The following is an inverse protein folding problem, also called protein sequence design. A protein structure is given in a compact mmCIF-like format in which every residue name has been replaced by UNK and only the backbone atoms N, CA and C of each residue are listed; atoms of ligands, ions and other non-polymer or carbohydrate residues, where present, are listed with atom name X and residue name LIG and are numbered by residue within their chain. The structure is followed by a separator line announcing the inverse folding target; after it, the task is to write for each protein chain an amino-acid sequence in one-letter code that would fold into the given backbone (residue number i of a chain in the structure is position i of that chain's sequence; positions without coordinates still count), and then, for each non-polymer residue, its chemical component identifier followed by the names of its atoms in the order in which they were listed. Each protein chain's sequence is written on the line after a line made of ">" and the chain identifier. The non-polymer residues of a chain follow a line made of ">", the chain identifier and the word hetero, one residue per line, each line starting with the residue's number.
data_IF_869848374838
#
_entry.id   IF_869848374838
#
_cell.length_a   1.000
_cell.length_b   1.000
_cell.length_c   1.000
_cell.angle_alpha   90.00
_cell.angle_beta   90.00
_cell.angle_gamma   90.00
#
_symmetry.space_group_name_H-M   'P 1'
#
loop_
_entity.id
_entity.type
_entity.pdbx_description
1 polymer ?
#
# COMPACT_ATOMS: atom_id res chain seq x y z
N UNK A 1 -15.22 6.38 -34.11
CA UNK A 1 -13.59 5.71 -33.74
C UNK A 1 -13.80 6.78 -32.44
N UNK A 2 -13.33 6.41 -31.19
CA UNK A 2 -12.94 4.61 -30.43
C UNK A 2 -13.95 5.39 -28.94
N UNK A 3 -14.82 4.12 -29.17
CA UNK A 3 -15.47 3.66 -27.55
C UNK A 3 -14.35 2.30 -26.77
N UNK A 4 -12.68 2.74 -27.04
CA UNK A 4 -12.22 1.77 -26.44
C UNK A 4 -11.62 2.19 -24.79
N UNK A 5 -12.09 3.38 -24.36
CA UNK A 5 -11.76 3.94 -23.06
C UNK A 5 -12.24 3.83 -21.80
N UNK A 6 -13.14 2.82 -21.80
CA UNK A 6 -13.96 2.35 -20.61
C UNK A 6 -12.28 1.85 -19.49
N UNK A 7 -12.20 0.43 -19.51
CA UNK A 7 -12.06 -1.04 -19.12
C UNK A 7 -10.76 -0.83 -19.15
N UNK A 8 -9.66 -0.35 -20.32
CA UNK A 8 -8.11 -0.36 -20.46
C UNK A 8 -7.20 0.64 -19.65
N UNK A 9 -8.11 2.20 -19.47
CA UNK A 9 -7.62 3.33 -18.95
C UNK A 9 -8.20 2.74 -17.08
N UNK A 10 -9.35 2.08 -16.90
CA UNK A 10 -9.90 1.74 -15.49
C UNK A 10 -8.27 0.99 -15.20
N UNK A 11 -8.02 -0.33 -15.98
CA UNK A 11 -6.86 -1.15 -15.22
C UNK A 11 -5.55 -0.25 -15.16
N UNK A 12 -5.29 0.23 -16.12
CA UNK A 12 -3.98 1.10 -15.86
C UNK A 12 -4.05 2.13 -14.69
N UNK A 13 -4.83 3.07 -14.32
CA UNK A 13 -5.49 3.43 -13.24
C UNK A 13 -5.23 2.73 -12.16
N UNK A 14 -5.76 1.43 -11.91
CA UNK A 14 -5.68 0.31 -10.67
C UNK A 14 -4.09 -0.47 -10.69
N UNK A 15 -3.34 -0.07 -11.98
CA UNK A 15 -2.35 -0.63 -11.68
C UNK A 15 -1.37 0.63 -11.24
N UNK A 16 -1.85 1.56 -11.58
CA UNK A 16 -0.78 2.99 -10.82
C UNK A 16 -1.04 2.87 -9.44
N UNK A 17 -2.47 2.68 -9.15
CA UNK A 17 -2.37 3.01 -7.27
C UNK A 17 -2.00 1.85 -7.11
N UNK A 18 -1.77 0.48 -7.14
CA UNK A 18 -1.18 -0.71 -6.64
C UNK A 18 0.19 -0.69 -6.73
N UNK A 19 0.73 0.75 -7.91
CA UNK A 19 2.45 0.54 -8.05
C UNK A 19 2.66 1.86 -6.91
N UNK A 20 1.85 2.89 -6.24
CA UNK A 20 1.83 3.70 -5.54
C UNK A 20 2.22 2.97 -4.13
N UNK A 21 0.69 1.64 -3.92
CA UNK A 21 0.97 1.31 -2.42
C UNK A 21 2.00 0.78 -2.30
N UNK A 22 2.63 0.10 -3.10
CA UNK A 22 4.20 -1.18 -3.04
C UNK A 22 5.45 -0.02 -3.14
N UNK A 23 5.68 1.06 -3.39
CA UNK A 23 6.24 2.15 -3.22
C UNK A 23 6.45 3.21 -2.16
N UNK A 24 5.70 3.19 -1.66
CA UNK A 24 5.30 4.08 -0.77
C UNK A 24 4.60 3.30 0.83
N UNK A 25 4.38 1.92 0.66
CA UNK A 25 4.34 0.86 1.89
C UNK A 25 3.15 0.94 2.47
N UNK A 26 2.18 1.35 1.15
CA UNK A 26 0.54 2.19 1.64
C UNK A 26 -0.08 0.18 1.56
N UNK A 27 -0.86 0.06 2.88
CA UNK A 27 -1.60 -1.31 2.55
C UNK A 27 -2.89 -0.96 2.07
N UNK A 28 -3.10 -0.09 2.53
CA UNK A 28 -4.79 0.49 2.13
C UNK A 28 -4.63 1.11 0.13
N UNK A 29 -5.88 1.75 -0.15
CA UNK A 29 -6.19 2.29 -1.36
C UNK A 29 -5.15 3.20 -0.73
N UNK A 30 -4.76 3.66 -2.25
CA UNK A 30 -4.19 5.24 -1.64
C UNK A 30 -5.13 6.58 -1.66
N UNK A 31 -6.35 5.93 -2.38
CA UNK A 31 -7.27 7.17 -2.28
C UNK A 31 -8.10 7.05 -0.94
N UNK A 32 -8.10 6.32 -0.09
CA UNK A 32 -8.36 6.77 1.46
C UNK A 32 -7.58 6.69 2.76
N UNK A 33 -6.29 7.41 2.26
CA UNK A 33 -5.43 7.72 3.18
C UNK A 33 -5.82 9.64 3.04
N UNK A 34 -6.22 9.57 4.30
CA UNK A 34 -6.89 11.28 4.85
C UNK A 34 -5.08 12.18 4.81
N UNK A 35 -4.27 11.94 5.91
CA UNK A 35 -2.50 12.53 6.15
C UNK A 35 -2.03 11.65 5.71
N UNK A 36 -1.04 12.20 4.21
CA UNK A 36 0.20 12.43 4.05
C UNK A 36 1.17 12.70 4.17
N UNK A 37 0.96 13.23 5.30
CA UNK A 37 2.68 13.85 6.26
C UNK A 37 3.55 12.92 6.18
N UNK A 38 3.43 11.93 6.19
CA UNK A 38 4.64 10.60 6.01
C UNK A 38 5.19 10.67 4.95
N UNK A 39 4.83 10.62 3.82
CA UNK A 39 5.10 10.58 2.45
C UNK A 39 5.92 12.02 2.45
N UNK A 40 5.03 12.87 2.02
CA UNK A 40 5.29 13.94 1.27
C UNK A 40 6.62 14.68 1.47
N UNK A 41 7.38 14.10 2.90
CA UNK A 41 9.15 14.24 2.56
C UNK A 41 9.91 13.41 1.82
N UNK A 42 9.14 12.38 1.50
CA UNK A 42 9.92 11.47 0.58
C UNK A 42 10.23 12.13 -1.47
N UNK A 43 11.52 11.89 -1.53
CA UNK A 43 11.70 12.39 -3.18
C UNK A 43 11.21 11.47 -4.10
N UNK A 44 11.00 10.18 -3.87
CA UNK A 44 10.32 9.61 -4.87
C UNK A 44 8.52 10.16 -4.76
N UNK A 45 8.21 10.54 -3.46
CA UNK A 45 7.06 11.12 -3.57
C UNK A 45 6.69 12.55 -4.29
N UNK A 46 7.22 13.12 -3.90
CA UNK A 46 6.95 14.42 -4.92
C UNK A 46 7.60 14.23 -6.18
N UNK A 47 8.37 13.31 -6.97
CA UNK A 47 8.43 13.06 -8.49
C UNK A 47 6.86 12.37 -8.87
N UNK A 48 6.48 11.60 -8.22
CA UNK A 48 5.20 10.91 -8.60
C UNK A 48 4.13 11.68 -8.55
N UNK A 49 3.26 12.09 -10.08
CA UNK A 49 2.65 12.84 -10.21
C UNK A 49 1.27 12.45 -9.82
N UNK A 50 0.82 11.26 -9.87
CA UNK A 50 -0.18 10.50 -9.67
C UNK A 50 -0.59 10.76 -7.52
N UNK A 51 0.40 10.45 -7.39
CA UNK A 51 0.34 10.13 -5.18
C UNK A 51 0.48 11.93 -5.33
N UNK A 52 1.04 12.45 -5.98
CA UNK A 52 1.00 14.13 -5.23
C UNK A 52 -0.63 15.12 -6.05
N UNK A 53 -0.83 14.32 -7.18
CA UNK A 53 -2.55 14.33 -7.55
C UNK A 53 -3.81 13.88 -6.14
N UNK A 54 -3.43 13.00 -5.99
CA UNK A 54 -4.29 12.31 -4.99
C UNK A 54 -4.18 13.21 -3.47
N UNK A 55 -3.05 13.80 -3.29
CA UNK A 55 -3.10 14.51 -1.94
C UNK A 55 -3.40 16.16 -2.40
N UNK A 56 -3.08 16.32 -3.62
CA UNK A 56 -3.91 17.98 -3.99
C UNK A 56 -5.45 17.79 -3.65
N UNK A 57 -5.73 17.06 -4.12
CA UNK A 57 -7.26 16.30 -4.35
C UNK A 57 -7.89 15.99 -2.69
N UNK A 58 -6.87 15.41 -2.24
CA UNK A 58 -7.47 15.14 -0.96
C UNK A 58 -7.67 16.62 0.29
N UNK A 59 -6.64 17.47 -0.30
CA UNK A 59 -6.70 19.40 0.64
C UNK A 59 -7.18 19.96 -0.17
N UNK A 60 -8.24 19.72 -1.28
CA UNK A 60 -9.35 20.35 -1.78
C UNK A 60 -10.83 19.93 -1.23
N UNK A 61 -11.92 20.70 -0.99
CA UNK A 61 -13.41 20.47 -0.68
C UNK A 61 -13.55 19.64 -1.99
N UNK A 62 -13.34 19.65 -3.32
CA UNK A 62 -13.50 18.96 -4.36
C UNK A 62 -13.22 17.58 -3.95
N UNK A 63 -14.48 16.70 -3.73
CA UNK A 63 -14.21 14.77 -3.74
C UNK A 63 -14.53 14.43 -4.82
N UNK A 64 -14.14 13.58 -5.19
CA UNK A 64 -13.89 12.12 -7.04
C UNK A 64 -15.35 11.76 -6.44
N UNK A 65 -15.72 11.78 -7.64
CA UNK A 65 -17.18 11.21 -7.37
C UNK A 65 -16.73 9.43 -7.27
N UNK A 66 -17.58 9.51 -6.30
CA UNK A 66 -17.54 8.00 -4.96
C UNK A 66 -18.20 7.22 -5.98
N UNK A 67 -19.51 7.80 -7.00
CA UNK A 67 -20.55 6.17 -7.65
C UNK A 67 -19.40 5.87 -8.79
N UNK A 68 -18.21 5.81 -9.61
CA UNK A 68 -17.60 5.14 -9.92
C UNK A 68 -16.21 4.27 -9.37
N UNK A 69 -16.31 5.05 -7.89
CA UNK A 69 -15.15 4.01 -7.18
C UNK A 69 -15.53 2.89 -6.46
N UNK A 70 -17.08 2.73 -6.30
CA UNK A 70 -17.34 1.58 -6.18
C UNK A 70 -17.10 0.48 -7.19
N UNK A 71 -16.71 0.76 -8.15
CA UNK A 71 -16.57 -0.25 -8.92
C UNK A 71 -15.33 -0.96 -8.98
N UNK A 72 -14.13 0.07 -8.21
CA UNK A 72 -12.69 -0.35 -8.24
C UNK A 72 -12.50 -1.23 -7.31
N UNK A 73 -11.45 -2.14 -7.31
CA UNK A 73 -11.44 -3.82 -6.64
C UNK A 73 -10.96 -2.98 -5.11
N UNK A 74 -11.16 -3.73 -3.97
CA UNK A 74 -10.67 -3.47 -3.22
C UNK A 74 -9.12 -4.01 -2.93
N UNK A 75 -8.08 -2.14 -2.92
CA UNK A 75 -6.68 -2.43 -3.13
C UNK A 75 -6.40 -2.78 -1.72
N UNK A 76 -7.06 -2.69 -1.09
CA UNK A 76 -6.12 -3.54 0.88
C UNK A 76 -5.60 -4.53 0.78
N UNK A 77 -4.66 -4.94 1.03
CA UNK A 77 -3.72 -5.89 2.18
C UNK A 77 -4.57 -6.55 2.56
N UNK A 78 -4.85 -8.10 2.07
CA UNK A 78 -5.46 -8.80 2.99
C UNK A 78 -4.87 -9.53 4.33
N UNK A 79 -5.77 -9.48 5.47
CA UNK A 79 -5.77 -9.84 7.03
C UNK A 79 -4.52 -8.74 7.96
N UNK A 80 -4.64 -7.46 7.03
CA UNK A 80 -3.81 -6.72 8.39
C UNK A 80 -4.23 -5.77 9.08
N UNK A 81 -4.17 -5.73 10.12
CA UNK A 81 -5.27 -4.81 10.94
C UNK A 81 -4.31 -3.42 11.44
N UNK A 82 -3.24 -3.78 11.40
CA UNK A 82 -2.47 -2.27 11.72
C UNK A 82 -0.89 -1.35 11.04
N UNK A 83 -1.25 -1.02 9.93
CA UNK A 83 -0.51 -0.52 8.96
C UNK A 83 0.76 0.18 9.99
N UNK A 84 1.80 -0.29 9.42
CA UNK A 84 2.66 0.33 9.97
C UNK A 84 3.63 1.92 10.27
N UNK A 85 3.09 2.27 8.87
CA UNK A 85 3.01 4.08 9.30
C UNK A 85 2.42 4.80 10.09
N UNK A 86 1.30 3.60 10.99
CA UNK A 86 0.89 4.57 12.01
C UNK A 86 1.31 3.66 13.41
N UNK A 87 1.64 2.63 13.37
CA UNK A 87 2.16 2.36 14.25
C UNK A 87 3.77 2.82 15.12
N UNK A 88 4.16 3.76 14.07
CA UNK A 88 5.56 4.65 13.85
C UNK A 88 5.57 6.05 13.70
N UNK A 89 7.01 6.79 14.38
CA UNK A 89 6.74 8.15 13.84
C UNK A 89 7.16 8.07 13.13
N UNK A 90 7.06 9.54 12.15
CA UNK A 90 7.06 9.72 10.69
C UNK A 90 8.63 9.75 10.46
N UNK A 91 9.73 9.76 11.77
CA UNK A 91 11.00 9.62 11.71
C UNK A 91 11.31 8.59 11.14
N UNK A 92 10.88 7.45 12.74
CA UNK A 92 11.23 5.92 12.55
C UNK A 92 10.73 5.29 11.14
N UNK A 93 9.86 5.51 10.40
CA UNK A 93 9.21 5.10 9.09
C UNK A 93 9.94 5.42 7.99
N UNK A 94 10.70 6.45 8.01
CA UNK A 94 11.49 7.23 7.31
C UNK A 94 12.60 6.18 7.34
N UNK A 95 13.68 6.57 8.42
CA UNK A 95 14.72 5.69 8.30
C UNK A 95 14.26 3.82 8.25
N UNK A 96 13.15 3.39 8.72
CA UNK A 96 13.07 2.05 8.12
C UNK A 96 12.79 1.78 6.85
N UNK A 97 12.20 2.58 5.91
CA UNK A 97 11.35 2.98 5.24
C UNK A 97 12.53 1.67 3.85
N UNK A 98 13.67 1.83 3.50
CA UNK A 98 14.41 0.63 2.17
C UNK A 98 14.18 -0.63 2.92
N UNK A 99 14.31 -1.04 4.46
CA UNK A 99 14.24 -1.82 5.02
C UNK A 99 13.08 -2.79 4.83
N UNK A 100 11.52 -2.09 5.60
CA UNK A 100 10.64 -2.25 4.87
C UNK A 100 10.23 -2.72 3.72
N UNK A 101 10.70 -1.79 2.97
CA UNK A 101 10.38 -1.96 1.52
C UNK A 101 10.88 -3.36 0.72
N UNK A 102 11.95 -3.37 1.46
CA UNK A 102 12.86 -4.74 0.69
C UNK A 102 12.18 -6.23 1.07
N UNK A 103 12.09 -5.80 2.52
CA UNK A 103 10.90 -6.84 3.10
C UNK A 103 9.27 -7.00 2.50
N UNK A 104 9.07 -6.18 1.79
CA UNK A 104 7.58 -5.64 1.98
C UNK A 104 6.69 -5.90 3.20
N UNK A 105 7.06 -5.51 4.19
CA UNK A 105 6.29 -5.08 5.38
C UNK A 105 5.51 -4.08 5.39
N UNK A 106 4.32 -3.71 5.08
CA UNK A 106 3.07 -3.65 5.58
C UNK A 106 2.60 -2.88 6.75
N UNK A 107 2.63 -3.95 7.36
CA UNK A 107 1.18 -4.24 8.72
C UNK A 107 2.03 -4.60 9.73
N UNK A 108 1.99 -3.90 10.71
CA UNK A 108 2.09 -4.93 12.43
C UNK A 108 1.93 -6.41 12.29
N UNK A 109 0.77 -6.74 11.89
CA UNK A 109 0.51 -8.78 12.15
C UNK A 109 1.61 -9.74 11.43
N UNK A 110 2.05 -8.76 10.36
CA UNK A 110 3.33 -9.75 9.77
C UNK A 110 4.49 -9.84 10.89
N UNK A 111 4.31 -9.33 11.83
CA UNK A 111 5.63 -9.19 12.95
C UNK A 111 5.01 -9.95 13.98
N UNK A 112 3.86 -9.84 14.65
CA UNK A 112 3.21 -10.59 15.82
C UNK A 112 2.40 -11.79 15.57
N UNK A 113 2.44 -12.80 16.85
CA UNK A 113 1.82 -14.16 16.49
C UNK A 113 -0.03 -13.90 16.17
N UNK A 114 -0.27 -14.61 15.61
CA UNK A 114 -2.11 -14.79 15.10
C UNK A 114 -3.01 -14.09 16.26
N UNK A 115 -2.12 -14.12 17.31
CA UNK A 115 -3.45 -13.82 18.55
C UNK A 115 -2.86 -12.04 18.81
N UNK A 116 -1.92 -12.07 18.42
CA UNK A 116 -1.51 -10.71 18.08
C UNK A 116 -0.66 -9.95 19.60
N UNK A 117 -0.97 -10.81 20.34
CA UNK A 117 0.30 -11.17 21.82
C UNK A 117 1.42 -10.29 21.96
N UNK A 118 2.02 -11.20 20.83
CA UNK A 118 3.64 -11.89 20.84
C UNK A 118 4.56 -11.19 19.74
N UNK A 119 5.63 -10.64 19.24
CA UNK A 119 6.48 -10.14 18.30
C UNK A 119 6.87 -12.37 17.99
N UNK A 120 6.69 -12.23 16.49
CA UNK A 120 6.93 -13.65 15.86
C UNK A 120 8.38 -13.84 16.39
N UNK A 121 9.56 -14.94 16.29
CA UNK A 121 11.01 -15.00 15.98
C UNK A 121 11.40 -15.17 14.92
N UNK A 122 12.26 -14.66 14.69
CA UNK A 122 13.48 -14.77 13.64
C UNK A 122 13.00 -15.44 12.76
N UNK A 123 13.12 -16.62 13.39
CA UNK A 123 13.07 -17.94 12.58
C UNK A 123 11.69 -18.06 11.37
N UNK A 124 10.64 -17.93 12.39
CA UNK A 124 9.11 -18.04 12.25
C UNK A 124 8.60 -16.92 11.22
N UNK A 125 9.73 -15.73 11.10
CA UNK A 125 9.82 -14.77 10.22
C UNK A 125 9.81 -15.23 8.43
N UNK A 126 11.70 -16.01 8.81
CA UNK A 126 11.90 -15.99 7.88
C UNK A 126 11.19 -17.36 7.11
N UNK A 127 10.94 -18.20 7.52
CA UNK A 127 10.15 -19.69 6.90
C UNK A 127 8.59 -18.81 6.60
N UNK A 128 8.44 -18.04 7.00
CA UNK A 128 6.95 -17.59 6.26
C UNK A 128 7.33 -16.54 5.06
N UNK A 129 8.59 -15.68 5.09
CA UNK A 129 8.89 -15.27 3.46
C UNK A 129 9.98 -16.51 2.63
N UNK A 130 10.18 -17.30 3.31
CA UNK A 130 11.23 -18.18 2.34
C UNK A 130 9.92 -18.86 1.65
N UNK A 131 8.82 -19.41 1.98
CA UNK A 131 8.49 -20.73 1.43
C UNK A 131 8.49 -19.98 0.01
N UNK A 132 8.15 -19.07 -0.51
CA UNK A 132 7.38 -18.44 -2.20
C UNK A 132 8.80 -17.75 -2.99
N UNK A 133 9.87 -17.46 -2.69
CA UNK A 133 11.10 -16.98 -3.27
C UNK A 133 11.17 -16.87 -4.97
N UNK A 134 10.35 -16.29 -6.03
CA UNK A 134 10.25 -16.54 -6.86
C UNK A 134 9.68 -14.92 -7.82
N UNK A 135 10.03 -15.05 -9.15
CA UNK A 135 9.43 -13.37 -9.78
C UNK A 135 7.97 -13.89 -10.28
N UNK A 136 7.14 -12.97 -9.26
CA UNK A 136 5.84 -13.41 -9.82
C UNK A 136 4.57 -13.62 -8.71
N UNK A 137 5.87 -14.38 -7.31
CA UNK A 137 4.93 -15.01 -6.15
C UNK A 137 4.72 -13.83 -5.13
N UNK A 138 3.65 -13.40 -5.02
CA UNK A 138 3.09 -12.93 -3.76
C UNK A 138 3.95 -13.25 -2.45
N UNK A 139 4.02 -12.80 -1.38
CA UNK A 139 4.01 -13.38 -0.10
C UNK A 139 2.79 -13.60 0.62
N UNK A 140 1.95 -14.48 1.52
CA UNK A 140 0.82 -15.18 1.76
C UNK A 140 -0.29 -13.91 2.48
N UNK A 141 0.52 -12.75 2.77
CA UNK A 141 -0.10 -11.79 3.48
C UNK A 141 -0.21 -10.33 1.88
N UNK A 142 -0.40 -10.77 1.04
CA UNK A 142 -0.19 -10.50 -0.27
C UNK A 142 -1.33 -10.48 -1.31
N UNK A 143 -2.03 -10.91 -0.59
CA UNK A 143 -3.68 -11.23 -1.46
C UNK A 143 -4.39 -9.92 -2.14
N UNK A 144 -4.44 -9.32 -2.74
CA UNK A 144 -5.41 -8.47 -3.55
C UNK A 144 -7.00 -8.91 -3.29
N UNK A 145 -7.84 -8.61 -2.85
CA UNK A 145 -9.27 -8.57 -3.27
C UNK A 145 -9.79 -8.82 -4.62
N UNK A 146 -10.09 -9.90 -5.10
CA UNK A 146 -10.44 -9.83 -6.45
C UNK A 146 -11.97 -9.31 -6.71
#
# INVERSE_FOLDING_TARGET
>A
MANSSSSFIQSLFIYRLCLIQYNFLIPISPLLIKDWSIWFSLFSFKKDYIACTIVLLTSTPFRLLHTQLSKLPNLSLLNGRVPLFECMTPKAFKAYFPILRKRQLFYLSQLITPQGTHLISWKAYYDNLVGRRGPGRTPYWYTLVE
#
